data_IF_823361408053
#
_entry.id   IF_823361408053
#
_cell.length_a   1.000
_cell.length_b   1.000
_cell.length_c   1.000
_cell.angle_alpha   90.00
_cell.angle_beta   90.00
_cell.angle_gamma   90.00
#
_symmetry.space_group_name_H-M   'P 1'
#
loop_
_entity.id
_entity.type
_entity.pdbx_description
1 polymer ?
#
# COMPACT_ATOMS: atom_id res chain seq x y z
N UNK A 1 -0.68 -1.49 -13.88
CA UNK A 1 -0.29 -0.65 -13.53
C UNK A 1 -1.45 0.81 -12.43
N UNK A 2 -0.69 1.25 -11.59
CA UNK A 2 -1.70 2.12 -11.57
C UNK A 2 -1.95 3.56 -11.67
N UNK A 3 -2.72 4.46 -12.26
CA UNK A 3 -2.96 5.65 -13.15
C UNK A 3 -2.23 6.68 -12.54
N UNK A 4 -1.86 6.56 -11.08
CA UNK A 4 -1.56 7.61 -10.29
C UNK A 4 -0.10 6.70 -10.06
N UNK A 5 0.23 5.93 -10.15
CA UNK A 5 1.90 5.26 -9.80
C UNK A 5 2.26 6.22 -10.15
N UNK A 6 3.56 6.87 -9.16
CA UNK A 6 4.62 7.86 -9.50
C UNK A 6 6.01 7.23 -10.01
N UNK A 7 5.75 5.88 -9.97
CA UNK A 7 7.44 5.63 -11.04
C UNK A 7 7.10 5.29 -12.37
N UNK A 8 5.94 5.65 -12.94
CA UNK A 8 5.51 5.48 -14.13
C UNK A 8 6.43 7.02 -15.25
N UNK A 9 6.80 8.08 -14.25
CA UNK A 9 7.43 8.82 -14.52
C UNK A 9 9.02 8.81 -14.79
N UNK A 10 9.66 7.66 -13.85
CA UNK A 10 11.16 7.35 -14.10
C UNK A 10 11.11 5.92 -14.80
N UNK A 11 9.84 5.62 -15.08
CA UNK A 11 9.98 4.28 -15.99
C UNK A 11 9.22 3.76 -17.38
N UNK A 12 8.60 5.05 -17.56
CA UNK A 12 7.63 5.02 -18.86
C UNK A 12 8.23 4.58 -20.29
N UNK A 13 9.62 4.42 -20.16
CA UNK A 13 10.36 4.41 -21.46
C UNK A 13 11.23 2.68 -20.88
N UNK A 14 10.94 2.37 -20.06
CA UNK A 14 11.44 0.90 -19.88
C UNK A 14 10.58 -0.07 -20.04
N UNK A 15 10.75 -0.91 -21.15
CA UNK A 15 9.82 -2.36 -21.06
C UNK A 15 10.06 -3.61 -20.84
N UNK A 16 10.78 -3.76 -19.70
CA UNK A 16 11.65 -4.72 -19.35
C UNK A 16 11.40 -4.84 -17.67
N UNK A 17 11.40 -5.67 -17.15
CA UNK A 17 12.08 -5.95 -15.27
C UNK A 17 13.55 -5.87 -15.32
N UNK A 18 13.30 -5.13 -14.81
CA UNK A 18 14.92 -5.05 -13.95
C UNK A 18 15.01 -5.69 -12.25
N UNK A 19 15.90 -6.98 -12.20
CA UNK A 19 15.93 -7.93 -10.70
C UNK A 19 17.75 -7.74 -10.42
N UNK A 20 17.81 -7.02 -9.47
CA UNK A 20 19.22 -7.06 -8.76
C UNK A 20 19.60 -8.34 -8.14
N UNK A 21 20.53 -8.99 -8.52
CA UNK A 21 21.21 -10.29 -8.68
C UNK A 21 21.79 -9.60 -7.03
N UNK A 22 22.19 -8.67 -6.92
CA UNK A 22 23.41 -8.74 -5.18
C UNK A 22 22.60 -8.79 -4.32
N UNK A 23 21.26 -9.25 -4.18
CA UNK A 23 20.55 -9.23 -2.79
C UNK A 23 20.77 -9.72 -1.60
N UNK A 24 21.98 -10.61 -1.58
CA UNK A 24 22.49 -11.43 -0.20
C UNK A 24 23.46 -10.43 0.31
N UNK A 25 24.01 -9.27 -0.46
CA UNK A 25 24.90 -8.46 -0.16
C UNK A 25 24.00 -7.25 0.25
N UNK A 26 22.82 -6.64 -0.14
CA UNK A 26 21.73 -5.87 0.45
C UNK A 26 20.96 -6.15 1.53
N UNK A 27 20.89 -7.63 1.52
CA UNK A 27 20.26 -8.31 3.09
C UNK A 27 21.00 -8.25 4.21
N UNK A 28 22.47 -8.53 3.93
CA UNK A 28 23.41 -8.49 4.79
C UNK A 28 23.76 -6.93 5.75
N UNK A 29 23.34 -5.80 4.49
CA UNK A 29 23.71 -4.53 4.79
C UNK A 29 22.71 -4.19 5.62
N UNK A 30 21.55 -4.60 5.49
CA UNK A 30 20.10 -4.44 5.90
C UNK A 30 20.20 -4.83 7.45
N UNK A 31 20.42 -6.10 7.66
CA UNK A 31 20.75 -6.56 8.91
C UNK A 31 22.02 -5.71 9.87
N UNK A 32 22.93 -6.01 9.30
CA UNK A 32 24.14 -4.71 10.11
C UNK A 32 23.43 -3.72 10.48
N UNK A 33 22.49 -2.81 9.57
CA UNK A 33 22.48 -1.65 10.16
C UNK A 33 21.09 -2.22 10.86
N UNK A 34 20.23 -2.52 10.91
CA UNK A 34 19.51 -2.59 12.17
C UNK A 34 20.16 -3.23 13.10
N UNK A 35 21.45 -3.43 13.69
CA UNK A 35 22.20 -3.90 14.99
C UNK A 35 22.71 -2.62 15.40
N UNK A 36 23.01 -1.31 14.20
CA UNK A 36 23.91 -0.46 14.43
C UNK A 36 22.63 0.93 15.36
N UNK A 37 21.48 0.38 15.03
CA UNK A 37 20.48 2.01 15.35
C UNK A 37 20.27 1.60 16.69
N UNK A 38 20.05 2.76 17.38
CA UNK A 38 20.46 2.96 18.86
C UNK A 38 18.63 2.16 19.66
N UNK A 39 17.77 2.61 18.93
CA UNK A 39 15.99 2.37 18.77
C UNK A 39 16.02 0.85 17.80
N UNK A 40 15.13 0.21 17.56
CA UNK A 40 14.44 -0.41 17.10
C UNK A 40 14.01 0.12 16.02
N UNK A 41 14.54 0.17 14.79
CA UNK A 41 13.66 0.24 13.71
C UNK A 41 12.63 -0.09 12.89
N UNK A 42 11.72 0.20 11.97
CA UNK A 42 10.71 -0.49 10.90
C UNK A 42 11.47 0.08 9.29
N UNK A 43 12.04 -1.00 8.73
CA UNK A 43 12.70 -0.84 7.31
C UNK A 43 11.05 -1.09 6.22
N UNK A 44 11.12 -0.01 5.35
CA UNK A 44 10.11 -0.18 4.51
C UNK A 44 11.41 -0.46 3.01
N UNK A 45 10.85 -1.97 2.43
CA UNK A 45 11.42 -2.37 1.59
C UNK A 45 10.55 -2.46 0.04
N UNK A 46 10.55 -2.54 -0.77
CA UNK A 46 10.15 -2.86 -1.64
C UNK A 46 9.21 -1.61 -2.64
N UNK A 47 10.31 -0.37 -2.17
CA UNK A 47 9.23 1.36 -2.81
C UNK A 47 9.21 1.22 -3.85
N UNK A 48 10.35 0.80 -4.72
CA UNK A 48 9.64 0.79 -6.57
C UNK A 48 9.32 -0.17 -7.07
N UNK A 49 8.91 -1.11 -6.54
CA UNK A 49 8.31 -2.45 -7.15
C UNK A 49 7.21 -3.15 -5.96
N UNK A 50 6.19 -4.12 -6.46
CA UNK A 50 5.22 -4.94 -6.08
C UNK A 50 5.98 -5.82 -5.43
N UNK A 51 6.47 -6.29 -4.28
CA UNK A 51 7.34 -7.09 -4.06
C UNK A 51 6.73 -8.49 -3.65
N UNK A 52 5.05 -8.76 -3.77
CA UNK A 52 4.27 -10.43 -3.40
C UNK A 52 4.76 -10.54 -5.09
N UNK A 53 4.16 -9.38 -6.08
CA UNK A 53 4.48 -9.81 -7.64
C UNK A 53 6.13 -10.29 -8.17
N UNK A 54 7.13 -10.08 -7.63
CA UNK A 54 8.27 -9.81 -7.75
C UNK A 54 8.74 -11.21 -7.59
N UNK A 55 8.39 -11.79 -5.97
CA UNK A 55 9.10 -12.78 -5.70
C UNK A 55 8.70 -14.12 -6.20
N UNK A 56 7.22 -14.02 -7.12
CA UNK A 56 7.09 -15.22 -8.19
C UNK A 56 8.15 -15.71 -8.70
N UNK A 57 8.59 -14.49 -9.38
CA UNK A 57 9.77 -14.45 -10.22
C UNK A 57 11.12 -15.30 -9.72
N UNK A 58 11.24 -14.23 -8.71
CA UNK A 58 12.63 -14.22 -7.73
C UNK A 58 13.24 -14.89 -6.42
N UNK A 59 12.06 -15.40 -5.92
CA UNK A 59 12.07 -15.46 -4.52
C UNK A 59 12.84 -14.83 -3.73
N UNK A 60 12.96 -13.43 -4.00
CA UNK A 60 13.81 -12.93 -2.98
C UNK A 60 13.03 -11.98 -1.31
N UNK A 61 11.28 -12.23 -1.93
CA UNK A 61 10.70 -11.54 -0.14
C UNK A 61 11.07 -12.96 0.23
N UNK A 62 10.53 -14.06 0.12
CA UNK A 62 10.78 -15.27 0.76
C UNK A 62 12.23 -15.20 1.88
N UNK A 63 13.14 -14.67 0.77
CA UNK A 63 14.47 -15.07 1.56
C UNK A 63 14.70 -14.00 2.72
N UNK A 64 14.13 -12.35 1.94
CA UNK A 64 14.36 -11.42 3.04
C UNK A 64 13.76 -11.67 4.18
N UNK A 65 12.18 -11.99 3.97
CA UNK A 65 11.89 -12.72 5.20
C UNK A 65 12.54 -13.46 6.52
N UNK A 66 12.81 -14.96 5.84
CA UNK A 66 13.58 -15.73 6.56
C UNK A 66 15.01 -15.26 7.46
N UNK A 67 15.62 -14.34 6.71
CA UNK A 67 16.85 -14.05 7.19
C UNK A 67 16.57 -12.87 7.95
N UNK A 68 16.28 -11.93 7.46
CA UNK A 68 15.91 -10.45 8.92
C UNK A 68 15.04 -11.15 9.75
N UNK A 69 14.01 -12.07 9.82
CA UNK A 69 13.35 -12.40 10.64
C UNK A 69 14.07 -13.57 11.74
N UNK A 70 15.34 -14.32 11.23
CA UNK A 70 16.40 -14.84 12.19
C UNK A 70 17.20 -14.01 12.44
N UNK A 71 18.04 -12.46 12.11
CA UNK A 71 18.86 -11.99 11.77
C UNK A 71 19.06 -10.75 12.08
N UNK A 72 17.68 -10.28 11.69
CA UNK A 72 17.01 -8.55 11.93
C UNK A 72 17.29 -8.62 13.42
N UNK A 73 17.11 -7.39 13.42
CA UNK A 73 16.72 -6.55 14.43
C UNK A 73 15.64 -5.23 14.08
N UNK A 74 14.50 -5.15 15.34
CA UNK A 74 13.55 -4.13 14.79
C UNK A 74 12.43 -5.39 13.43
N UNK A 75 11.80 -4.72 12.75
CA UNK A 75 10.93 -5.02 11.91
C UNK A 75 11.45 -4.50 10.08
N UNK A 76 10.89 -5.21 9.30
CA UNK A 76 10.67 -4.58 7.52
C UNK A 76 9.23 -4.58 7.30
N UNK A 77 9.37 -4.02 6.77
CA UNK A 77 7.69 -3.87 6.24
C UNK A 77 7.42 -3.57 4.40
N UNK A 78 6.67 -3.60 4.16
CA UNK A 78 5.96 -3.58 2.47
C UNK A 78 4.62 -2.87 2.34
N UNK A 79 4.73 -3.16 1.51
CA UNK A 79 3.39 -2.29 0.85
C UNK A 79 2.93 -3.31 -0.26
N UNK A 80 1.71 -4.17 -0.49
CA UNK A 80 1.10 -4.25 -1.94
C UNK A 80 -0.30 -4.10 -1.99
N UNK A 81 -0.34 -4.37 -3.22
CA UNK A 81 -1.72 -4.33 -3.97
C UNK A 81 -1.87 -6.02 -4.62
N UNK A 82 -1.29 -7.34 -4.47
CA UNK A 82 -1.50 -8.60 -4.48
C UNK A 82 -1.88 -9.34 -3.45
N UNK A 83 -2.42 -10.21 -3.71
CA UNK A 83 -3.36 -11.12 -3.03
C UNK A 83 -2.37 -12.41 -2.68
N UNK A 84 -1.49 -12.27 -3.63
CA UNK A 84 -0.85 -14.01 -3.25
C UNK A 84 0.25 -13.62 -2.74
N UNK A 85 -0.50 -14.38 -1.35
CA UNK A 85 0.43 -14.81 0.17
C UNK A 85 0.48 -15.88 0.36
N UNK A 86 0.20 -17.11 -0.14
CA UNK A 86 -0.12 -18.18 -0.06
C UNK A 86 1.88 -18.84 0.64
N UNK A 87 2.67 -18.52 -0.34
CA UNK A 87 4.05 -18.92 -0.34
C UNK A 87 4.53 -18.23 1.16
N UNK A 88 4.13 -17.09 1.74
CA UNK A 88 4.68 -16.34 2.92
C UNK A 88 3.84 -16.93 4.20
N UNK A 89 2.90 -17.79 4.25
CA UNK A 89 2.03 -17.81 5.29
C UNK A 89 2.92 -18.81 6.57
N UNK A 90 3.47 -20.05 5.70
CA UNK A 90 4.50 -20.82 6.86
C UNK A 90 5.75 -20.40 7.11
N UNK A 91 6.20 -19.06 6.76
CA UNK A 91 7.65 -18.40 7.00
C UNK A 91 7.78 -18.31 8.57
N UNK A 92 9.01 -18.14 9.13
CA UNK A 92 9.38 -18.17 10.13
C UNK A 92 9.66 -16.38 10.33
N UNK A 93 9.38 -16.04 10.58
CA UNK A 93 9.40 -14.48 10.37
C UNK A 93 9.12 -14.15 12.27
N UNK A 94 9.19 -14.21 12.48
CA UNK A 94 9.72 -13.86 14.03
C UNK A 94 9.13 -12.84 14.51
N UNK A 95 7.97 -12.78 14.17
CA UNK A 95 7.24 -11.31 14.01
C UNK A 95 7.52 -9.81 13.59
N UNK A 96 8.78 -10.22 13.30
CA UNK A 96 9.35 -9.23 12.93
C UNK A 96 9.28 -8.30 10.71
N UNK A 97 8.09 -8.54 11.01
CA UNK A 97 7.56 -7.92 9.19
C UNK A 97 6.43 -7.78 9.12
N UNK A 98 6.00 -6.65 9.03
CA UNK A 98 4.68 -5.97 8.70
C UNK A 98 4.25 -6.13 7.57
N UNK A 99 3.07 -6.68 7.27
CA UNK A 99 2.31 -6.83 5.78
C UNK A 99 1.71 -5.76 5.71
N UNK A 100 1.38 -4.39 4.77
CA UNK A 100 0.43 -4.36 4.58
C UNK A 100 -0.19 -3.65 3.35
N UNK A 101 -1.48 -4.22 3.49
CA UNK A 101 -2.41 -4.59 2.25
C UNK A 101 -3.05 -2.77 1.90
N UNK A 102 -2.74 -2.44 0.85
CA UNK A 102 -3.43 -1.57 -0.03
C UNK A 102 -5.20 -1.61 -0.69
N UNK A 103 -5.75 -1.01 -0.21
CA UNK A 103 -7.20 -1.16 -0.23
C UNK A 103 -7.44 0.03 -0.67
N UNK A 104 -8.72 0.17 -1.58
CA UNK A 104 -9.43 0.93 -2.36
C UNK A 104 -10.99 0.65 -2.45
N UNK A 105 -11.91 1.23 -3.01
CA UNK A 105 -13.25 0.81 -3.59
C UNK A 105 -13.04 0.19 -4.70
N UNK A 106 -13.74 -0.64 -4.75
CA UNK A 106 -13.70 -1.95 -6.06
C UNK A 106 -13.73 -0.92 -7.57
N UNK A 107 -14.40 -0.06 -7.52
CA UNK A 107 -14.34 1.03 -8.83
C UNK A 107 -13.13 1.37 -9.19
N UNK A 108 -12.19 2.28 -7.84
CA UNK A 108 -11.22 2.88 -7.85
C UNK A 108 -9.99 1.23 -8.34
N UNK A 109 -10.09 0.23 -7.80
CA UNK A 109 -9.29 -0.80 -7.91
C UNK A 109 -9.11 -1.14 -9.53
N UNK A 110 -10.86 -1.34 -9.95
CA UNK A 110 -11.00 -1.82 -11.66
C UNK A 110 -10.26 -0.82 -12.65
N UNK A 111 -10.92 0.77 -12.35
CA UNK A 111 -10.76 2.17 -13.52
C UNK A 111 -9.21 2.55 -12.90
N UNK A 112 -8.79 2.36 -12.02
CA UNK A 112 -7.44 3.04 -12.04
C UNK A 112 -5.98 2.23 -11.46
N UNK A 113 -6.58 1.29 -10.52
CA UNK A 113 -5.25 0.54 -10.52
C UNK A 113 -5.54 -1.06 -10.87
N UNK A 114 -5.39 -0.52 -12.57
CA UNK A 114 -5.61 -1.83 -13.66
C UNK A 114 -4.32 -3.01 -13.21
N UNK A 115 -5.04 -3.70 -13.55
CA UNK A 115 -4.19 -5.23 -13.31
C UNK A 115 -3.93 -5.97 -11.87
N UNK A 116 -4.14 -4.80 -10.57
CA UNK A 116 -3.79 -5.42 -9.44
C UNK A 116 -5.21 -5.96 -9.12
N UNK A 117 -4.68 -7.19 -7.57
CA UNK A 117 -5.45 -7.94 -7.16
C UNK A 117 -6.94 -7.34 -6.85
N UNK A 118 -8.51 -8.07 -6.92
CA UNK A 118 -9.81 -7.65 -6.46
C UNK A 118 -9.95 -6.96 -5.39
N UNK A 119 -10.40 -6.18 -4.46
CA UNK A 119 -10.71 -5.85 -3.51
C UNK A 119 -10.89 -7.50 -2.23
N UNK A 120 -11.75 -8.10 -2.83
CA UNK A 120 -12.27 -9.48 -2.12
C UNK A 120 -10.63 -10.31 -2.12
N UNK A 121 -10.62 -10.76 -2.97
CA UNK A 121 -9.08 -11.27 -2.73
C UNK A 121 -7.81 -10.87 -1.95
N UNK A 122 -7.52 -9.31 -1.81
CA UNK A 122 -6.86 -8.20 -0.94
C UNK A 122 -7.46 -8.78 0.63
N UNK A 123 -9.04 -8.99 0.59
CA UNK A 123 -9.59 -9.13 2.13
C UNK A 123 -9.10 -10.55 2.72
N UNK A 124 -9.13 -11.61 1.93
CA UNK A 124 -8.60 -12.60 2.65
C UNK A 124 -7.07 -12.71 2.17
N UNK A 125 -6.75 -12.11 1.64
CA UNK A 125 -4.92 -12.19 2.13
C UNK A 125 -4.54 -11.58 2.86
N UNK A 126 -5.12 -10.34 3.86
CA UNK A 126 -5.49 -9.77 5.32
C UNK A 126 -5.67 -11.38 6.05
N UNK A 127 -7.02 -11.39 6.14
CA UNK A 127 -6.81 -12.76 7.01
C UNK A 127 -6.31 -13.58 7.06
N UNK A 128 -5.67 -14.17 6.22
CA UNK A 128 -4.55 -15.64 6.09
C UNK A 128 -3.41 -14.25 6.89
N UNK A 129 -2.70 -13.96 6.11
CA UNK A 129 -1.96 -13.08 7.00
C UNK A 129 -1.55 -12.61 8.28
N UNK A 130 -2.96 -12.45 8.62
CA UNK A 130 -3.62 -12.42 10.57
C UNK A 130 -3.08 -13.66 10.93
N UNK A 131 -3.83 -14.65 10.44
CA UNK A 131 -3.97 -15.99 10.81
C UNK A 131 -2.57 -17.07 10.85
N UNK A 132 -1.62 -15.89 10.17
CA UNK A 132 -0.21 -17.02 9.69
C UNK A 132 0.80 -15.74 11.46
N UNK A 133 0.38 -15.38 11.77
CA UNK A 133 0.95 -14.12 12.77
C UNK A 133 1.44 -13.06 12.41
N UNK A 134 1.31 -12.71 11.31
CA UNK A 134 2.16 -11.29 10.90
C UNK A 134 1.35 -10.16 11.38
N UNK A 135 1.74 -9.70 11.69
CA UNK A 135 1.68 -7.91 11.65
C UNK A 135 1.22 -7.17 10.51
N UNK A 136 0.00 -7.14 10.81
CA UNK A 136 -1.01 -6.34 9.03
C UNK A 136 -1.22 -5.11 9.65
N UNK A 137 -1.41 -4.44 8.12
CA UNK A 137 -1.69 -2.74 8.35
C UNK A 137 -2.79 -2.73 7.21
N UNK A 138 -3.66 -1.98 7.20
CA UNK A 138 -4.68 -2.12 5.25
C UNK A 138 -3.92 -0.53 5.42
N UNK A 139 -3.83 -0.28 4.52
CA UNK A 139 -3.33 0.92 4.10
C UNK A 139 -4.63 1.49 3.02
N UNK A 140 -5.31 2.35 3.27
CA UNK A 140 -6.47 3.01 2.43
C UNK A 140 -5.41 4.40 1.69
N UNK A 141 -5.00 3.78 0.53
CA UNK A 141 -3.86 4.61 -0.13
C UNK A 141 -4.13 4.18 -1.80
N UNK A 142 -4.31 5.20 -2.58
CA UNK A 142 -4.06 6.53 -2.38
C UNK A 142 -5.88 7.05 -2.26
N UNK A 143 -6.59 7.22 -0.97
CA UNK A 143 -7.97 7.98 -1.18
C UNK A 143 -7.63 9.46 -2.31
N UNK A 144 -8.73 9.12 -3.31
CA UNK A 144 -9.21 9.48 -4.76
C UNK A 144 -10.54 10.22 -4.01
N UNK A 145 -10.52 11.33 -4.58
CA UNK A 145 -12.04 11.90 -4.73
C UNK A 145 -11.98 11.72 -6.06
N UNK A 146 -13.18 11.06 -6.14
CA UNK A 146 -14.12 11.50 -7.52
C UNK A 146 -15.80 11.26 -6.83
N UNK A 147 -16.95 12.00 -7.98
CA UNK A 147 -18.37 11.91 -7.53
C UNK A 147 -18.39 10.44 -6.46
N UNK A 148 -19.13 11.21 -5.64
CA UNK A 148 -20.05 10.13 -5.01
C UNK A 148 -18.75 9.45 -3.87
N UNK A 149 -17.77 9.99 -3.83
CA UNK A 149 -16.20 9.51 -3.40
C UNK A 149 -16.91 9.09 -1.58
N UNK A 150 -17.57 9.96 -0.79
CA UNK A 150 -17.89 9.42 0.60
C UNK A 150 -18.74 8.18 0.61
N UNK A 151 -19.54 8.13 0.05
CA UNK A 151 -20.19 6.80 -0.43
C UNK A 151 -19.32 5.36 -0.48
N UNK A 152 -18.33 5.93 -1.43
CA UNK A 152 -17.55 4.54 -2.29
C UNK A 152 -16.88 4.36 -1.00
N UNK A 153 -16.29 5.54 -0.48
CA UNK A 153 -15.75 4.87 0.64
C UNK A 153 -16.48 4.19 2.25
N UNK A 154 -17.51 4.63 2.18
CA UNK A 154 -18.38 3.70 3.19
C UNK A 154 -18.69 2.84 2.82
N UNK A 155 -19.04 2.16 1.64
CA UNK A 155 -19.15 0.82 1.02
C UNK A 155 -17.48 0.02 1.48
N UNK A 156 -16.25 0.44 1.08
CA UNK A 156 -15.36 0.44 1.29
C UNK A 156 -15.01 -0.17 2.69
N UNK A 157 -15.26 0.42 3.55
CA UNK A 157 -15.74 0.20 5.22
C UNK A 157 -16.17 -0.57 5.57
N UNK A 158 -17.67 -0.81 5.04
CA UNK A 158 -18.53 -1.50 5.07
C UNK A 158 -18.32 -3.41 4.52
N UNK A 159 -17.47 -3.04 3.73
CA UNK A 159 -17.06 -4.29 3.25
C UNK A 159 -16.18 -4.94 3.83
N UNK A 160 -14.87 -4.14 4.30
CA UNK A 160 -13.91 -4.40 5.13
C UNK A 160 -14.33 -5.06 6.59
N UNK A 161 -15.29 -4.28 6.52
CA UNK A 161 -15.72 -4.83 7.95
C UNK A 161 -16.70 -6.20 7.80
N UNK A 162 -17.63 -6.09 7.43
CA UNK A 162 -17.69 -7.46 7.19
C UNK A 162 -17.39 -9.05 6.98
N UNK A 163 -16.16 -8.71 6.41
CA UNK A 163 -15.39 -9.50 5.60
C UNK A 163 -14.06 -10.01 6.03
N UNK A 164 -13.45 -8.79 7.00
CA UNK A 164 -12.53 -9.31 7.40
C UNK A 164 -12.69 -10.15 9.21
N UNK A 165 -11.85 -11.19 9.16
CA UNK A 165 -11.95 -12.28 10.27
C UNK A 165 -11.83 -11.16 11.87
N UNK A 166 -12.47 -12.00 12.60
CA UNK A 166 -12.66 -11.32 14.35
C UNK A 166 -11.06 -11.03 14.53
N UNK A 167 -10.03 -12.02 14.46
CA UNK A 167 -9.00 -11.95 14.79
C UNK A 167 -8.39 -10.42 13.75
N UNK A 168 -8.70 -10.31 12.89
CA UNK A 168 -7.97 -9.70 11.75
C UNK A 168 -8.69 -8.37 12.24
N UNK A 169 -9.65 -7.96 12.41
CA UNK A 169 -10.58 -6.90 13.12
C UNK A 169 -9.94 -6.33 14.44
N UNK A 170 -9.19 -7.02 15.11
CA UNK A 170 -8.03 -6.83 16.50
C UNK A 170 -7.18 -6.24 16.81
N UNK A 171 -6.93 -6.89 15.53
CA UNK A 171 -4.91 -6.85 15.20
C UNK A 171 -4.27 -6.14 14.36
N UNK A 172 -5.66 -5.62 13.26
CA UNK A 172 -4.99 -4.61 12.21
C UNK A 172 -4.59 -3.22 12.94
N UNK A 173 -3.87 -2.73 12.04
CA UNK A 173 -3.59 -1.06 12.65
C UNK A 173 -4.28 -0.16 10.82
N UNK A 174 -4.47 1.19 10.59
CA UNK A 174 -5.00 1.71 9.46
C UNK A 174 -4.15 2.27 9.18
N UNK A 175 -3.72 2.84 8.04
CA UNK A 175 -3.06 4.05 7.35
C UNK A 175 -3.57 4.71 6.11
N UNK A 176 -4.14 6.11 6.34
CA UNK A 176 -4.38 6.84 5.24
C UNK A 176 -4.21 7.80 4.17
N UNK A 177 -3.99 7.22 2.78
CA UNK A 177 -2.58 8.64 2.09
C UNK A 177 -3.73 8.94 0.99
N UNK A 178 -3.90 10.15 0.98
CA UNK A 178 -4.70 11.00 0.27
C UNK A 178 -3.83 10.97 -1.32
N UNK A 179 -4.04 11.11 -2.27
CA UNK A 179 -3.72 11.30 -3.92
C UNK A 179 -2.96 12.23 -4.15
N UNK A 180 -1.25 12.18 -4.05
CA UNK A 180 -0.90 12.86 -4.84
C UNK A 180 -0.64 12.95 -6.23
N UNK A 181 -0.62 13.90 -7.39
CA UNK A 181 -0.51 13.57 -8.67
C UNK A 181 0.21 14.59 -9.33
N UNK A 182 0.90 14.37 -10.73
CA UNK A 182 2.15 15.30 -10.96
C UNK A 182 2.02 15.50 -12.47
N UNK A 183 2.09 16.37 -12.81
CA UNK A 183 1.65 16.84 -14.38
C UNK A 183 2.40 16.19 -15.56
N UNK A 184 3.62 15.27 -15.41
CA UNK A 184 4.16 14.19 -16.17
C UNK A 184 2.91 13.04 -15.84
N UNK A 185 2.82 12.45 -14.80
CA UNK A 185 1.82 11.39 -14.76
C UNK A 185 0.69 11.66 -15.94
N UNK A 186 0.19 12.74 -15.48
CA UNK A 186 -0.87 13.59 -16.29
C UNK A 186 -0.66 13.05 -17.66
N UNK A 187 0.11 13.76 -18.07
CA UNK A 187 0.45 13.68 -19.71
C UNK A 187 1.06 12.34 -20.46
N UNK A 188 1.94 11.34 -19.26
CA UNK A 188 1.87 9.97 -20.06
C UNK A 188 0.24 9.39 -19.76
N UNK A 189 -0.47 9.18 -19.39
CA UNK A 189 -1.68 8.74 -18.90
C UNK A 189 -2.46 9.36 -20.07
N UNK A 190 -2.77 10.37 -20.58
CA UNK A 190 -3.57 11.09 -21.48
C UNK A 190 -3.09 10.43 -22.66
N UNK A 191 -1.53 10.07 -22.83
CA UNK A 191 -1.11 9.53 -24.19
C UNK A 191 -1.16 7.94 -24.22
N UNK A 192 -1.09 7.32 -22.79
CA UNK A 192 -1.48 5.81 -22.74
C UNK A 192 -2.46 5.53 -22.48
N UNK A 193 -3.06 5.98 -22.16
CA UNK A 193 -4.73 5.68 -21.54
C UNK A 193 -5.64 6.74 -21.97
N UNK A 194 -6.08 6.91 -23.27
CA UNK A 194 -6.70 8.37 -23.23
C UNK A 194 -8.32 8.07 -22.84
N UNK A 195 -8.98 7.18 -22.65
CA UNK A 195 -10.28 6.89 -22.44
C UNK A 195 -9.88 6.50 -20.34
N UNK A 196 -9.23 6.34 -19.94
CA UNK A 196 -9.01 6.24 -18.43
C UNK A 196 -9.80 7.77 -17.63
N UNK A 197 -9.63 7.55 -16.62
CA UNK A 197 -10.57 8.39 -15.33
C UNK A 197 -9.41 9.41 -15.46
N UNK A 198 -9.96 10.59 -15.78
CA UNK A 198 -8.89 11.64 -15.25
C UNK A 198 -8.87 12.01 -13.71
N UNK A 199 -7.58 12.13 -13.39
CA UNK A 199 -7.31 12.08 -11.95
C UNK A 199 -6.74 13.59 -11.14
N UNK A 200 -6.58 14.41 -12.40
CA UNK A 200 -6.19 15.62 -11.96
C UNK A 200 -7.67 16.03 -11.99
N UNK A 201 -8.01 17.02 -10.96
CA UNK A 201 -9.00 18.52 -10.72
C UNK A 201 -8.29 19.33 -10.65
N UNK A 202 -8.00 20.75 -11.16
CA UNK A 202 -8.05 21.84 -10.55
C UNK A 202 -8.67 22.59 -9.36
N UNK A 203 -10.54 22.56 -9.41
CA UNK A 203 -10.57 22.58 -8.66
C UNK A 203 -10.38 22.17 -7.35
N UNK A 204 -10.36 20.20 -6.88
CA UNK A 204 -9.83 19.73 -5.77
C UNK A 204 -8.87 20.18 -5.46
N UNK A 205 -7.64 20.25 -6.49
CA UNK A 205 -5.80 20.41 -6.36
C UNK A 205 -5.45 22.00 -6.04
N UNK A 206 -4.21 21.65 -5.45
CA UNK A 206 -3.65 22.93 -5.90
C UNK A 206 -2.09 22.30 -5.61
N UNK A 207 -0.86 23.21 -6.76
CA UNK A 207 0.28 22.81 -6.99
C UNK A 207 1.04 22.81 -5.64
N UNK A 208 1.95 22.34 -5.39
CA UNK A 208 2.44 22.03 -4.11
C UNK A 208 4.44 22.31 -4.75
N UNK A 209 4.81 23.00 -5.93
CA UNK A 209 6.21 23.19 -6.39
C UNK A 209 6.11 22.27 -7.68
N UNK A 210 6.96 21.86 -8.12
CA UNK A 210 7.69 21.28 -9.40
C UNK A 210 6.73 20.14 -10.04
N UNK A 211 5.64 20.62 -10.33
CA UNK A 211 4.50 20.01 -11.19
C UNK A 211 3.83 19.01 -10.49
N UNK A 212 3.98 18.89 -9.24
CA UNK A 212 2.90 18.19 -8.22
C UNK A 212 1.98 18.75 -8.06
N UNK A 213 1.12 18.27 -7.99
CA UNK A 213 -0.63 18.37 -7.06
C UNK A 213 -0.99 17.69 -5.96
N UNK A 214 -1.28 18.28 -5.42
CA UNK A 214 -1.98 17.72 -3.90
C UNK A 214 -3.58 17.99 -3.70
N UNK A 215 -4.68 17.54 -2.68
CA UNK A 215 -6.01 18.27 -2.73
C UNK A 215 -5.65 19.39 -1.74
N UNK A 216 -6.46 19.95 -2.03
CA UNK A 216 -6.67 21.55 -1.14
C UNK A 216 -6.69 21.21 0.22
N UNK A 217 -6.51 22.20 1.05
CA UNK A 217 -6.33 21.69 2.47
C UNK A 217 -7.83 21.39 2.98
N UNK A 218 -8.60 22.05 2.58
CA UNK A 218 -10.31 22.24 3.06
C UNK A 218 -10.97 21.27 2.76
N UNK A 219 -10.78 20.38 1.55
CA UNK A 219 -11.09 18.84 1.30
C UNK A 219 -10.65 17.54 1.74
N UNK A 220 -9.32 17.65 2.54
CA UNK A 220 -8.53 17.22 2.97
C UNK A 220 -9.00 17.25 4.26
N UNK A 221 -9.01 18.15 4.93
CA UNK A 221 -9.68 18.52 6.35
C UNK A 221 -10.75 17.46 6.62
N UNK A 222 -11.75 17.87 5.96
CA UNK A 222 -13.28 17.10 5.59
C UNK A 222 -13.40 15.99 5.28
N UNK A 223 -12.08 15.04 4.74
CA UNK A 223 -12.22 13.67 4.31
C UNK A 223 -10.83 13.11 5.25
N UNK A 224 -10.31 13.82 5.91
CA UNK A 224 -9.92 13.23 7.16
C UNK A 224 -10.57 13.48 8.64
N UNK A 225 -11.20 14.29 8.53
CA UNK A 225 -12.52 14.27 9.45
C UNK A 225 -13.41 12.86 9.58
N UNK A 226 -13.96 13.06 8.07
CA UNK A 226 -14.91 11.63 7.46
C UNK A 226 -14.28 10.39 7.59
N UNK A 227 -13.27 10.53 7.09
CA UNK A 227 -12.42 8.91 7.56
C UNK A 227 -12.46 8.53 8.67
N UNK A 228 -12.06 9.27 9.36
CA UNK A 228 -11.80 9.00 11.23
C UNK A 228 -12.75 9.09 11.86
N UNK A 229 -13.98 9.28 11.63
CA UNK A 229 -15.16 9.00 12.08
C UNK A 229 -15.85 8.13 11.42
N UNK A 230 -15.86 7.33 10.21
CA UNK A 230 -16.30 6.46 10.25
C UNK A 230 -14.99 4.94 10.39
N UNK A 231 -13.94 4.95 10.17
CA UNK A 231 -13.22 4.23 10.69
C UNK A 231 -13.58 3.50 12.27
N UNK A 232 -13.46 4.82 12.84
CA UNK A 232 -13.99 4.73 14.39
C UNK A 232 -15.15 3.95 14.72
N UNK A 233 -16.13 4.29 13.91
CA UNK A 233 -17.78 3.62 14.27
C UNK A 233 -17.34 2.22 14.07
N UNK A 234 -16.32 1.79 12.96
CA UNK A 234 -16.71 0.33 12.75
C UNK A 234 -15.76 -0.34 13.33
N UNK A 235 -14.53 0.24 13.71
CA UNK A 235 -13.08 -0.37 13.89
C UNK A 235 -12.86 0.21 14.92
N UNK A 236 -13.73 0.02 16.16
CA UNK A 236 -13.43 0.46 17.33
C UNK A 236 -12.25 -0.19 18.26
N UNK A 237 -11.54 1.08 18.65
CA UNK A 237 -10.00 0.30 19.26
C UNK A 237 -8.97 0.02 18.11
N UNK A 238 -9.27 0.09 16.83
CA UNK A 238 -8.02 0.21 15.53
C UNK A 238 -7.39 1.17 15.61
N UNK A 239 -5.79 1.25 15.94
CA UNK A 239 -4.99 1.84 15.95
C UNK A 239 -5.28 2.85 14.19
N UNK A 240 -5.38 4.33 13.80
CA UNK A 240 -5.50 5.47 13.24
C UNK A 240 -4.09 5.80 12.79
N UNK A 241 -2.59 5.11 12.42
CA UNK A 241 -1.53 5.83 12.57
C UNK A 241 -1.29 6.98 12.30
N UNK A 242 -1.60 7.35 10.70
CA UNK A 242 -1.81 8.52 10.46
C UNK A 242 -2.67 9.13 9.20
N UNK A 243 -3.21 9.72 9.14
CA UNK A 243 -3.79 10.45 7.80
C UNK A 243 -3.00 11.33 7.16
N UNK A 244 -2.85 11.44 6.01
CA UNK A 244 -1.81 12.33 4.92
C UNK A 244 -2.13 12.42 4.00
#
# INVERSE_FOLDING_TARGET
>A
MCLYCYLVCNYNKCSYLRVYVNTDYMLDKLIEKSHKTEKECTFEIGSNSDLILENRITGNLIKTIKEFGRKGRGCITFPTKFAMVDDLLGLEHNGKVIFRMSVNPESIIKNIEIGTSPLEMRIEAVNKMCEAGYKVGLLIAPVIFTDGWKELYLELLDTLYSRLSEKAKSEIFIEVIFMTYSYVQNAINEQAFPNAPKLYDKELMTGRGRGKYYYRQEYRDEAEKFLREEITKRFSGTEIVYVV
#
